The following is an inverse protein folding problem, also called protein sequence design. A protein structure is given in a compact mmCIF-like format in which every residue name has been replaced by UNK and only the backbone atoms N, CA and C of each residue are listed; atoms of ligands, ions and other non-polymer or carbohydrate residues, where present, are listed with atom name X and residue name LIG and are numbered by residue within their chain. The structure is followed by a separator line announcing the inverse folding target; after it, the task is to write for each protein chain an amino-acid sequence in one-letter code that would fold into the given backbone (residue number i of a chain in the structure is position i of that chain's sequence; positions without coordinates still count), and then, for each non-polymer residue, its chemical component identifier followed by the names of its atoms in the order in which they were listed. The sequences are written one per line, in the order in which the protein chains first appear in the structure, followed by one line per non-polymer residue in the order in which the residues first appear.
data_IF_598424474472
#
_entry.id   IF_598424474472
#
_cell.length_a   1.000
_cell.length_b   1.000
_cell.length_c   1.000
_cell.angle_alpha   90.00
_cell.angle_beta   90.00
_cell.angle_gamma   90.00
#
_symmetry.space_group_name_H-M   'P 1'
#
loop_
_entity.id
_entity.type
_entity.pdbx_description
1 polymer ?
#
# COMPACT_ATOMS: atom_id res chain seq x y z
N UNK A 1 1.43 -8.53 3.99
CA UNK A 1 2.91 -8.18 3.60
C UNK A 1 3.17 -10.31 3.53
N UNK A 2 4.08 -10.14 2.67
CA UNK A 2 4.92 -11.25 2.17
C UNK A 2 6.06 -11.30 2.82
N UNK A 3 6.60 -12.66 3.20
CA UNK A 3 8.13 -12.52 3.78
C UNK A 3 8.49 -13.23 3.96
N UNK A 4 9.80 -13.92 3.36
CA UNK A 4 10.92 -14.87 3.44
C UNK A 4 11.26 -15.19 5.41
N UNK A 5 11.17 -14.11 5.53
CA UNK A 5 11.18 -14.00 7.18
C UNK A 5 10.16 -13.95 8.32
N UNK A 6 8.87 -14.28 9.03
CA UNK A 6 8.12 -13.71 9.53
C UNK A 6 8.76 -13.22 11.02
N UNK A 7 9.32 -13.95 11.36
CA UNK A 7 10.26 -13.74 12.97
C UNK A 7 10.87 -12.57 13.01
N UNK A 8 11.95 -12.23 11.57
CA UNK A 8 13.01 -11.08 11.16
C UNK A 8 11.49 -9.48 11.07
N UNK A 9 10.46 -9.94 10.29
CA UNK A 9 9.78 -8.84 10.10
C UNK A 9 9.26 -8.60 11.39
N UNK A 10 8.40 -9.23 11.87
CA UNK A 10 7.96 -9.00 13.35
C UNK A 10 8.56 -7.94 14.37
N UNK A 11 9.79 -8.57 14.28
CA UNK A 11 10.95 -7.66 14.97
C UNK A 11 10.87 -6.10 14.84
N UNK A 12 11.12 -6.33 13.31
CA UNK A 12 11.74 -4.99 12.54
C UNK A 12 10.39 -3.96 12.69
N UNK A 13 8.85 -4.18 12.27
CA UNK A 13 7.66 -3.61 12.77
C UNK A 13 7.37 -3.61 13.82
N UNK A 14 7.98 -4.20 14.97
CA UNK A 14 7.69 -3.97 15.95
C UNK A 14 8.19 -2.73 17.14
N UNK A 15 9.46 -2.37 16.15
CA UNK A 15 10.23 -1.73 16.49
C UNK A 15 9.80 -0.40 15.72
N UNK A 16 9.69 -0.36 14.33
CA UNK A 16 9.47 0.81 14.21
C UNK A 16 7.72 1.49 13.96
N UNK A 17 7.07 0.86 14.16
CA UNK A 17 5.51 1.14 14.40
C UNK A 17 4.99 0.65 15.84
N UNK A 18 5.31 -0.06 16.38
CA UNK A 18 5.12 -0.46 17.49
C UNK A 18 3.96 -1.81 17.63
N UNK A 19 4.25 -3.15 16.70
CA UNK A 19 2.99 -3.77 15.90
C UNK A 19 3.63 -4.80 16.79
N UNK A 20 2.71 -5.59 16.91
CA UNK A 20 2.81 -6.93 17.60
C UNK A 20 2.32 -7.67 16.75
N UNK A 21 3.18 -8.90 16.09
CA UNK A 21 2.23 -10.43 15.89
C UNK A 21 1.75 -10.88 16.66
N UNK A 22 0.21 -11.44 16.26
CA UNK A 22 0.04 -12.44 17.15
C UNK A 22 -0.19 -14.05 16.23
N UNK A 23 -0.25 -14.76 16.95
CA UNK A 23 -0.14 -16.56 16.30
C UNK A 23 -1.07 -16.69 15.27
N UNK A 24 -1.91 -15.67 14.82
CA UNK A 24 -3.17 -16.09 13.52
C UNK A 24 -2.29 -14.76 12.10
N UNK A 25 -0.83 -14.68 12.38
CA UNK A 25 0.05 -14.03 11.98
C UNK A 25 -0.38 -12.68 10.82
N UNK A 26 -1.18 -12.09 12.08
CA UNK A 26 -1.52 -10.47 12.22
C UNK A 26 -1.15 -9.50 13.09
N UNK A 27 -0.49 -8.31 12.29
CA UNK A 27 0.19 -7.49 13.10
C UNK A 27 -0.99 -6.82 13.28
N UNK A 28 -0.55 -6.16 14.97
CA UNK A 28 -1.20 -5.81 15.67
C UNK A 28 -1.29 -4.47 16.32
N UNK A 29 -1.92 -3.49 16.04
CA UNK A 29 -1.48 -1.91 17.07
C UNK A 29 -2.53 -1.62 17.74
N UNK A 30 -1.95 -1.86 19.51
CA UNK A 30 -3.09 -1.72 19.97
C UNK A 30 -4.17 -2.85 20.09
N UNK A 31 -3.99 -3.71 20.07
CA UNK A 31 -5.26 -4.60 19.68
C UNK A 31 -6.28 -5.16 18.36
N UNK A 32 -5.73 -3.71 17.99
CA UNK A 32 -6.63 -3.77 16.57
C UNK A 32 -5.79 -4.10 15.40
N UNK A 33 -6.19 -5.10 14.46
CA UNK A 33 -5.88 -5.47 13.19
C UNK A 33 -5.02 -4.45 12.34
N UNK A 34 -3.61 -4.47 12.43
CA UNK A 34 -3.16 -3.47 11.33
C UNK A 34 -2.82 -4.04 9.52
N UNK A 35 -2.07 -5.28 9.93
CA UNK A 35 -2.01 -5.89 8.34
C UNK A 35 -1.69 -7.49 8.73
N UNK A 36 -2.08 -8.30 7.78
CA UNK A 36 -1.82 -9.45 7.72
C UNK A 36 -0.24 -8.97 7.27
N UNK A 37 0.59 -10.57 7.87
CA UNK A 37 1.36 -11.29 7.76
C UNK A 37 1.64 -12.90 7.08
N UNK A 38 2.38 -12.60 5.36
CA UNK A 38 2.05 -14.38 5.00
C UNK A 38 3.60 -14.71 5.01
N UNK A 39 3.93 -15.54 6.06
CA UNK A 39 5.26 -16.27 5.01
C UNK A 39 5.42 -16.89 4.06
N UNK A 40 5.93 -16.82 3.36
CA UNK A 40 6.38 -17.45 2.05
C UNK A 40 8.08 -18.24 2.14
N UNK A 41 8.60 -18.64 2.50
CA UNK A 41 10.04 -19.16 2.70
C UNK A 41 11.01 -19.09 1.45
N UNK A 42 11.62 -18.49 1.76
CA UNK A 42 12.43 -17.78 0.12
C UNK A 42 11.96 -17.09 -0.99
N UNK A 43 10.63 -16.93 -0.46
CA UNK A 43 10.37 -15.92 -1.58
C UNK A 43 10.44 -14.55 -1.01
N UNK A 44 9.82 -13.92 -1.85
CA UNK A 44 10.42 -11.87 -2.04
C UNK A 44 9.39 -11.43 -0.65
N UNK A 45 9.74 -10.38 -0.40
CA UNK A 45 9.14 -9.39 0.81
C UNK A 45 8.26 -8.53 0.01
N UNK A 46 7.46 -8.27 0.42
CA UNK A 46 6.63 -7.44 -0.67
C UNK A 46 5.27 -6.91 0.75
N UNK A 47 4.69 -5.59 0.84
CA UNK A 47 3.92 -4.94 1.33
C UNK A 47 2.84 -5.30 -0.35
N UNK A 48 1.31 -5.15 0.07
CA UNK A 48 0.55 -5.84 -0.91
C UNK A 48 -0.60 -5.20 -0.75
N UNK A 49 -1.02 -4.19 -1.46
CA UNK A 49 -2.32 -3.27 -0.86
C UNK A 49 -3.44 -4.14 -1.73
N UNK A 50 -4.26 -4.51 -0.90
CA UNK A 50 -6.24 -4.88 -0.98
C UNK A 50 -6.75 -3.54 -1.23
N UNK A 51 -7.69 -3.66 -2.37
CA UNK A 51 -8.73 -3.38 -3.02
C UNK A 51 -9.89 -3.65 -2.24
N UNK A 52 -10.72 -3.18 -1.65
CA UNK A 52 -11.93 -3.64 -1.25
C UNK A 52 -13.17 -4.09 -2.17
N UNK A 53 -13.92 -4.88 -2.75
CA UNK A 53 -14.80 -5.43 -3.08
C UNK A 53 -16.07 -6.17 -2.57
N UNK A 54 -17.33 -5.61 -2.97
CA UNK A 54 -18.34 -5.99 -2.63
C UNK A 54 -18.67 -7.65 -3.08
N UNK A 55 -18.10 -8.09 -4.54
CA UNK A 55 -18.84 -9.57 -4.85
C UNK A 55 -16.84 -9.54 -5.49
N UNK A 56 -15.90 -10.06 -5.00
CA UNK A 56 -14.85 -10.74 -5.51
C UNK A 56 -14.91 -10.99 -6.95
N UNK A 57 -15.90 -11.89 -7.62
CA UNK A 57 -15.94 -12.69 -8.39
C UNK A 57 -16.24 -11.63 -9.55
N UNK A 58 -16.93 -10.64 -9.80
CA UNK A 58 -17.33 -9.81 -10.39
C UNK A 58 -16.26 -8.99 -11.01
N UNK A 59 -15.55 -8.34 -9.76
CA UNK A 59 -14.20 -7.65 -9.67
C UNK A 59 -12.72 -8.13 -10.43
N UNK A 60 -12.81 -9.72 -10.02
CA UNK A 60 -12.46 -10.37 -11.06
C UNK A 60 -12.20 -10.15 -12.60
N UNK A 61 -13.38 -10.59 -12.67
CA UNK A 61 -13.85 -10.98 -14.03
C UNK A 61 -13.76 -9.16 -14.90
N UNK A 62 -14.32 -8.05 -14.41
CA UNK A 62 -14.27 -7.03 -14.91
C UNK A 62 -12.36 -6.98 -15.09
N UNK A 63 -11.36 -6.99 -14.23
CA UNK A 63 -10.48 -6.55 -13.97
C UNK A 63 -9.70 -7.90 -15.31
N UNK A 64 -10.05 -8.84 -15.80
CA UNK A 64 -9.56 -9.83 -16.61
C UNK A 64 -9.79 -9.07 -17.90
N UNK A 65 -11.11 -8.39 -18.09
CA UNK A 65 -12.22 -7.91 -19.22
C UNK A 65 -11.57 -6.71 -19.62
N UNK A 66 -11.10 -5.66 -18.08
CA UNK A 66 -9.90 -4.57 -18.87
C UNK A 66 -8.25 -4.75 -18.86
N UNK A 67 -8.32 -6.21 -19.21
CA UNK A 67 -6.64 -6.37 -19.47
C UNK A 67 -5.75 -6.85 -18.46
N UNK A 68 -6.16 -6.79 -17.20
CA UNK A 68 -5.16 -7.60 -16.14
C UNK A 68 -5.14 -8.68 -16.22
N UNK A 69 -4.73 -9.19 -14.97
CA UNK A 69 -3.94 -10.73 -15.13
C UNK A 69 -4.21 -11.24 -13.48
N UNK A 70 -5.12 -12.24 -13.63
CA UNK A 70 -5.06 -13.02 -12.19
C UNK A 70 -3.87 -13.77 -11.78
N UNK A 71 -3.32 -13.65 -10.94
CA UNK A 71 -1.81 -13.95 -10.18
C UNK A 71 -2.13 -15.56 -9.92
N UNK A 72 -3.61 -15.29 -8.85
CA UNK A 72 -3.76 -16.60 -7.77
C UNK A 72 -5.17 -16.77 -8.20
N UNK A 73 -5.80 -17.82 -7.66
CA UNK A 73 -7.05 -18.30 -7.33
C UNK A 73 -7.44 -17.11 -6.48
N UNK A 74 -8.76 -17.32 -6.20
CA UNK A 74 -9.93 -17.08 -5.19
C UNK A 74 -10.12 -17.84 -4.43
N UNK A 75 -9.53 -17.15 -3.20
CA UNK A 75 -9.56 -17.88 -1.93
C UNK A 75 -9.86 -17.82 -0.46
N UNK A 76 -10.51 -18.25 0.33
CA UNK A 76 -11.32 -17.81 1.61
C UNK A 76 -9.51 -17.49 1.98
N UNK A 77 -9.82 -16.68 2.77
CA UNK A 77 -8.96 -16.21 4.20
C UNK A 77 -8.83 -16.23 5.28
N UNK A 78 -8.49 -16.87 5.98
CA UNK A 78 -7.86 -17.49 7.32
C UNK A 78 -8.73 -16.45 8.50
N UNK A 79 -8.75 -14.93 7.81
CA UNK A 79 -8.80 -13.75 8.29
C UNK A 79 -9.75 -13.29 8.44
N UNK A 80 -11.38 -13.94 7.64
CA UNK A 80 -12.21 -13.79 7.39
C UNK A 80 -12.71 -12.89 6.16
N UNK A 81 -12.19 -13.24 5.27
CA UNK A 81 -12.67 -12.08 3.61
C UNK A 81 -12.39 -13.50 2.55
N UNK A 82 -12.27 -13.38 1.43
CA UNK A 82 -12.12 -13.86 -0.05
C UNK A 82 -11.19 -12.91 -0.62
N UNK A 83 -9.89 -13.40 -0.60
CA UNK A 83 -9.08 -12.65 -1.98
C UNK A 83 -8.36 -13.10 -2.67
N UNK A 84 -7.79 -11.77 -3.67
CA UNK A 84 -7.00 -12.78 -4.66
C UNK A 84 -6.03 -11.23 -5.00
N UNK A 85 -5.00 -12.48 -5.92
CA UNK A 85 -3.98 -11.19 -6.23
C UNK A 85 -4.11 -11.24 -7.80
N UNK A 86 -3.89 -10.05 -8.05
CA UNK A 86 -3.90 -9.66 -9.72
C UNK A 86 -2.72 -8.74 -10.21
N UNK A 87 -2.91 -8.60 -11.47
CA UNK A 87 -1.38 -7.44 -12.48
C UNK A 87 -2.60 -6.73 -13.05
N UNK A 88 -2.54 -5.57 -13.00
CA UNK A 88 -2.98 -4.29 -14.03
C UNK A 88 -2.55 -4.48 -15.34
N UNK A 89 -2.89 -3.84 -16.10
CA UNK A 89 -2.07 -3.83 -17.70
C UNK A 89 -0.67 -3.63 -17.87
N UNK A 90 -0.62 -2.49 -16.58
CA UNK A 90 0.64 -1.84 -16.74
C UNK A 90 1.64 -2.38 -15.83
N UNK A 91 1.77 -3.41 -15.15
CA UNK A 91 2.34 -4.69 -14.21
C UNK A 91 1.85 -4.49 -12.75
N UNK A 92 1.81 -3.23 -11.98
CA UNK A 92 1.08 -3.48 -10.78
C UNK A 92 0.39 -4.38 -10.20
N UNK A 93 1.09 -4.92 -8.98
CA UNK A 93 0.28 -5.89 -8.73
C UNK A 93 -0.34 -5.64 -6.92
N UNK A 94 -1.67 -5.91 -7.46
CA UNK A 94 -2.22 -5.83 -6.10
C UNK A 94 -3.10 -6.71 -5.02
N UNK A 95 -3.71 -6.82 -4.55
CA UNK A 95 -4.74 -7.76 -4.08
C UNK A 95 -6.49 -6.92 -3.82
N UNK A 96 -7.24 -8.11 -4.23
CA UNK A 96 -8.75 -7.68 -4.17
C UNK A 96 -9.07 -8.58 -3.17
N UNK A 97 -9.61 -7.60 -2.13
CA UNK A 97 -10.42 -8.38 -0.53
C UNK A 97 -11.72 -8.10 -0.79
N UNK A 98 -12.71 -8.97 -0.57
CA UNK A 98 -14.01 -9.12 -0.06
C UNK A 98 -14.37 -9.31 1.33
N UNK A 99 -14.72 -8.55 2.29
CA UNK A 99 -15.12 -8.99 3.66
C UNK A 99 -15.86 -9.88 3.61
N UNK A 100 -15.70 -11.07 4.97
CA UNK A 100 -17.00 -11.83 5.49
C UNK A 100 -16.94 -11.28 6.39
N UNK A 101 -16.42 -11.29 7.53
CA UNK A 101 -15.98 -11.03 9.01
C UNK A 101 -15.44 -9.80 9.68
N UNK A 102 -13.90 -10.16 8.57
CA UNK A 102 -12.58 -9.01 8.84
C UNK A 102 -13.26 -7.93 7.48
N UNK A 103 -12.85 -6.50 7.97
CA UNK A 103 -13.26 -5.78 6.92
C UNK A 103 -12.16 -5.07 6.24
N UNK A 104 -10.93 -5.79 6.47
CA UNK A 104 -9.42 -5.11 6.47
C UNK A 104 -8.94 -4.58 7.95
N UNK A 105 -7.72 -3.77 7.91
CA UNK A 105 -7.36 -2.74 8.68
C UNK A 105 -8.23 -2.19 9.30
N UNK A 106 -8.23 -2.85 10.79
CA UNK A 106 -8.97 -1.81 11.99
C UNK A 106 -8.83 -0.49 12.69
N UNK A 107 -7.40 -0.19 11.68
CA UNK A 107 -6.53 0.59 12.50
C UNK A 107 -6.07 1.15 11.03
N UNK A 108 -6.27 2.50 11.00
CA UNK A 108 -5.68 3.66 9.80
C UNK A 108 -5.72 4.95 10.01
N UNK A 109 -5.00 5.71 9.25
CA UNK A 109 -4.87 7.26 9.26
C UNK A 109 -4.67 7.36 10.83
N UNK A 110 -3.89 6.90 11.39
CA UNK A 110 -3.11 7.18 12.96
C UNK A 110 -1.33 7.23 13.21
N UNK A 111 -0.43 7.68 13.75
CA UNK A 111 0.71 7.07 14.34
C UNK A 111 0.88 5.37 14.32
N UNK A 112 1.47 4.92 13.15
CA UNK A 112 1.74 3.17 13.77
C UNK A 112 0.68 2.90 12.73
N UNK A 113 -0.39 2.71 12.09
CA UNK A 113 -1.14 2.34 10.72
C UNK A 113 -0.83 2.77 9.60
N UNK A 114 -1.43 2.36 8.37
CA UNK A 114 -2.07 2.87 7.61
C UNK A 114 -2.59 3.90 7.39
N UNK A 115 -1.96 4.92 6.42
CA UNK A 115 -2.77 6.14 5.98
C UNK A 115 -2.50 6.54 4.38
N UNK A 116 -1.95 5.94 3.91
CA UNK A 116 -2.46 6.07 2.23
C UNK A 116 -1.70 4.75 1.37
N UNK A 117 -2.23 4.96 0.50
CA UNK A 117 -1.78 3.77 -0.76
C UNK A 117 -1.21 4.58 -2.08
N UNK A 118 -0.42 4.32 -2.62
CA UNK A 118 -0.10 5.21 -3.91
C UNK A 118 0.84 4.13 -5.28
N UNK A 119 -0.56 4.25 -6.27
CA UNK A 119 -0.02 3.58 -7.65
C UNK A 119 1.00 4.91 -8.41
N UNK A 120 2.39 4.45 -8.33
CA UNK A 120 3.69 4.57 -9.17
C UNK A 120 3.07 4.15 -10.47
N UNK A 121 3.35 4.99 -11.55
CA UNK A 121 2.66 4.27 -12.89
C UNK A 121 3.04 5.54 -14.12
N UNK A 122 4.10 5.14 -15.17
CA UNK A 122 4.09 5.80 -16.15
C UNK A 122 3.25 5.74 -17.32
N UNK A 123 1.82 5.09 -16.75
CA UNK A 123 0.97 5.14 -17.98
C UNK A 123 -0.64 5.53 -17.24
N UNK A 124 -0.33 7.04 -16.91
CA UNK A 124 -1.78 7.61 -16.44
C UNK A 124 -3.14 7.27 -16.98
N UNK A 125 -3.28 7.27 -17.89
CA UNK A 125 -4.10 7.28 -19.21
C UNK A 125 -5.00 5.39 -18.71
N UNK A 126 -4.12 4.55 -18.85
CA UNK A 126 -4.22 3.02 -18.58
C UNK A 126 -4.24 3.00 -17.62
N UNK A 127 -3.85 3.47 -16.30
CA UNK A 127 -4.58 3.19 -15.18
C UNK A 127 -5.87 3.78 -14.92
N UNK A 128 -6.41 5.27 -15.23
CA UNK A 128 -7.55 5.99 -15.03
C UNK A 128 -8.65 4.84 -15.50
N UNK A 129 -7.97 4.16 -17.44
CA UNK A 129 -9.44 3.36 -17.62
C UNK A 129 -9.48 2.42 -16.86
N UNK A 130 -8.07 1.75 -16.40
CA UNK A 130 -8.36 0.07 -15.56
C UNK A 130 -9.04 0.08 -14.36
N UNK A 131 -8.77 1.17 -13.66
CA UNK A 131 -9.52 1.48 -12.31
C UNK A 131 -10.56 1.98 -12.27
N UNK A 132 -11.20 2.66 -13.19
CA UNK A 132 -12.34 3.18 -13.57
C UNK A 132 -13.23 2.28 -13.73
N UNK A 133 -13.02 1.16 -14.36
CA UNK A 133 -13.58 0.21 -14.46
C UNK A 133 -13.65 -1.36 -13.91
N UNK A 134 -13.00 -1.19 -13.14
CA UNK A 134 -12.72 -2.46 -12.55
C UNK A 134 -14.07 -1.76 -10.85
N UNK A 135 -13.56 -0.48 -10.75
CA UNK A 135 -13.96 -0.12 -9.06
C UNK A 135 -14.50 1.30 -9.29
N UNK A 136 -15.11 1.64 -10.44
CA UNK A 136 -15.37 3.16 -10.28
C UNK A 136 -14.70 4.09 -10.00
N UNK A 137 -13.21 3.96 -10.27
CA UNK A 137 -13.04 5.44 -9.45
C UNK A 137 -12.93 6.33 -10.64
N UNK A 138 -12.64 7.45 -9.95
CA UNK A 138 -12.67 8.53 -11.20
C UNK A 138 -11.29 9.03 -10.48
N UNK A 139 -10.37 9.50 -11.50
CA UNK A 139 -9.19 10.78 -10.93
C UNK A 139 -9.37 12.02 -11.22
N UNK A 140 -8.67 12.45 -10.22
CA UNK A 140 -8.37 14.00 -10.13
C UNK A 140 -6.84 14.77 -9.91
N UNK A 141 -6.33 15.39 -10.85
CA UNK A 141 -4.89 16.35 -10.74
C UNK A 141 -5.63 16.96 -8.96
N UNK A 142 -4.48 16.56 -8.21
CA UNK A 142 -4.29 17.68 -6.86
C UNK A 142 -3.55 19.23 -7.08
N UNK A 143 -3.38 19.56 -5.93
CA UNK A 143 -2.94 21.18 -6.12
C UNK A 143 -2.16 21.36 -4.84
N UNK A 144 -1.49 20.49 -4.19
CA UNK A 144 -1.10 20.33 -2.99
C UNK A 144 0.11 19.77 -3.27
N UNK A 145 0.50 18.95 -3.99
CA UNK A 145 1.95 18.08 -4.39
C UNK A 145 2.39 18.85 -5.01
N UNK A 146 3.72 19.01 -5.18
CA UNK A 146 4.74 19.61 -5.81
C UNK A 146 4.64 19.07 -7.02
N UNK A 147 5.00 19.63 -8.45
CA UNK A 147 4.46 18.98 -9.51
C UNK A 147 3.52 18.93 -9.71
N UNK A 148 2.93 18.75 -11.39
CA UNK A 148 1.81 18.24 -11.83
C UNK A 148 1.65 17.21 -12.08
N UNK A 149 1.81 16.16 -11.64
CA UNK A 149 2.16 14.78 -11.36
C UNK A 149 1.47 14.20 -10.40
N UNK A 150 0.67 14.02 -9.86
CA UNK A 150 0.09 13.34 -8.05
C UNK A 150 -1.76 13.88 -8.78
N UNK A 151 -2.12 12.58 -8.64
CA UNK A 151 -3.20 12.34 -8.91
C UNK A 151 -4.39 11.81 -7.27
N UNK A 152 -5.31 12.19 -7.56
CA UNK A 152 -6.14 11.36 -6.41
C UNK A 152 -7.48 10.06 -7.21
N UNK A 153 -7.69 9.07 -6.35
CA UNK A 153 -8.23 8.29 -7.30
C UNK A 153 -9.46 8.44 -5.97
N UNK A 154 -10.66 8.60 -6.61
CA UNK A 154 -11.92 8.63 -5.27
C UNK A 154 -13.07 7.90 -5.77
N UNK A 155 -14.04 7.62 -5.09
CA UNK A 155 -15.28 6.93 -5.48
C UNK A 155 -16.15 7.39 -4.37
N UNK A 156 -17.48 7.62 -5.01
CA UNK A 156 -18.30 8.34 -4.37
C UNK A 156 -17.69 10.07 -4.09
N UNK A 157 -17.12 10.60 -4.36
CA UNK A 157 -16.39 11.91 -3.78
C UNK A 157 -15.45 11.50 -2.70
N UNK A 158 -15.05 10.47 -2.35
CA UNK A 158 -14.19 10.19 -1.29
C UNK A 158 -12.74 9.83 -1.95
N UNK A 159 -11.49 10.67 -1.72
CA UNK A 159 -10.29 9.92 -2.29
C UNK A 159 -10.06 8.78 -1.32
N UNK A 160 -9.78 8.07 -2.11
CA UNK A 160 -9.52 6.25 -1.79
C UNK A 160 -8.20 6.03 -2.00
N UNK A 161 -6.95 6.54 -2.81
CA UNK A 161 -5.68 6.33 -2.85
C UNK A 161 -5.22 7.43 -4.43
N UNK A 162 -3.51 7.41 -3.81
CA UNK A 162 -3.34 8.58 -4.83
C UNK A 162 -2.79 7.24 -6.27
N UNK A 163 -2.21 8.39 -7.19
CA UNK A 163 -1.29 8.30 -8.09
C UNK A 163 -0.27 8.88 -8.61
N UNK A 164 0.84 8.42 -8.35
CA UNK A 164 1.57 9.51 -9.31
C UNK A 164 2.60 8.97 -10.13
N UNK A 165 2.12 9.88 -11.43
CA UNK A 165 2.99 9.91 -12.64
C UNK A 165 4.28 10.30 -12.64
N UNK A 166 4.85 8.69 -13.35
CA UNK A 166 6.22 8.58 -13.38
C UNK A 166 7.03 9.66 -14.36
N UNK A 167 7.57 10.38 -14.33
CA UNK A 167 8.55 10.73 -15.97
C UNK A 167 9.11 9.62 -16.59
N UNK A 168 9.11 9.94 -18.02
CA UNK A 168 9.99 8.91 -18.78
C UNK A 168 11.08 8.25 -18.31
N UNK A 169 11.40 8.61 -17.58
CA UNK A 169 13.08 8.97 -17.15
C UNK A 169 12.93 7.81 -16.53
N UNK A 170 12.24 7.84 -15.17
CA UNK A 170 11.83 7.37 -14.20
C UNK A 170 10.87 5.68 -14.33
N UNK A 171 10.41 6.02 -14.93
CA UNK A 171 9.72 4.75 -15.89
C UNK A 171 10.56 3.52 -16.32
N UNK A 172 11.36 4.46 -17.09
CA UNK A 172 12.50 3.29 -17.82
C UNK A 172 13.20 2.60 -16.37
N UNK A 173 13.16 3.02 -15.60
CA UNK A 173 14.09 1.96 -14.37
C UNK A 173 13.39 1.59 -13.04
N UNK A 174 11.71 2.16 -12.88
CA UNK A 174 11.40 1.93 -12.20
C UNK A 174 9.55 1.45 -12.67
N UNK A 175 9.27 0.08 -12.18
CA UNK A 175 8.00 -0.80 -12.89
C UNK A 175 7.05 0.00 -12.33
N UNK A 176 5.78 0.11 -12.60
CA UNK A 176 4.57 0.38 -12.25
C UNK A 176 4.55 -0.35 -11.22
N UNK A 177 4.10 0.04 -9.70
CA UNK A 177 3.84 -0.83 -8.55
C UNK A 177 2.55 0.28 -7.72
N UNK A 178 1.95 -0.54 -6.72
CA UNK A 178 1.61 0.09 -5.61
C UNK A 178 2.59 0.21 -4.40
N UNK A 179 2.18 1.45 -3.64
CA UNK A 179 2.90 1.24 -2.47
C UNK A 179 2.11 2.10 -1.23
N UNK A 180 2.57 1.07 -0.28
CA UNK A 180 1.92 1.68 0.87
C UNK A 180 2.60 2.76 1.96
N UNK A 181 2.10 3.49 2.64
CA UNK A 181 2.26 4.28 3.02
C UNK A 181 1.91 4.74 4.86
N UNK A 182 3.23 4.34 5.80
CA UNK A 182 2.46 4.10 7.36
C UNK A 182 2.47 6.00 7.84
N UNK A 183 1.66 5.94 8.85
CA UNK A 183 1.94 7.43 9.52
C UNK A 183 2.63 7.36 10.80
N UNK A 184 3.55 7.85 10.77
CA UNK A 184 4.64 8.11 12.24
C UNK A 184 4.63 9.75 12.09
N UNK A 185 4.80 9.68 14.15
CA UNK A 185 5.07 11.42 14.41
C UNK A 185 6.06 11.81 14.21
N UNK A 186 7.32 11.83 13.56
CA UNK A 186 8.49 11.66 13.04
C UNK A 186 9.29 11.24 12.41
N UNK A 187 9.07 11.56 10.96
CA UNK A 187 9.95 10.39 9.85
C UNK A 187 11.50 10.55 9.88
N UNK A 188 12.14 11.81 10.39
CA UNK A 188 13.40 11.45 10.32
C UNK A 188 14.01 10.90 11.41
N UNK A 189 13.45 10.75 12.37
CA UNK A 189 13.09 9.77 13.56
C UNK A 189 13.64 8.17 13.16
N UNK A 190 12.20 8.08 12.85
CA UNK A 190 12.15 6.61 12.42
C UNK A 190 12.68 6.09 11.07
N UNK A 191 13.30 7.19 10.23
CA UNK A 191 14.09 6.34 9.02
C UNK A 191 15.83 6.09 9.92
N UNK A 192 16.11 6.99 10.48
CA UNK A 192 17.22 6.63 11.20
C UNK A 192 17.29 5.83 12.25
N UNK A 193 15.93 4.80 12.49
CA UNK A 193 15.34 3.64 13.49
C UNK A 193 15.96 2.55 12.56
N UNK A 194 15.10 3.16 11.20
CA UNK A 194 14.59 1.93 10.10
C UNK A 194 16.17 1.48 9.75
N UNK A 195 17.15 2.40 9.45
CA UNK A 195 18.24 1.69 8.98
C UNK A 195 19.40 1.50 10.01
N UNK A 196 19.09 1.78 11.33
CA UNK A 196 19.61 1.57 12.42
C UNK A 196 19.74 -0.42 12.50
N UNK A 197 17.87 -0.59 12.23
CA UNK A 197 17.67 -2.09 12.24
C UNK A 197 18.32 -2.74 10.83
N UNK A 198 18.78 -2.18 9.56
CA UNK A 198 19.60 -2.47 8.45
C UNK A 198 18.68 -2.70 7.14
N UNK A 199 17.62 -1.58 7.47
CA UNK A 199 16.62 -0.84 5.96
C UNK A 199 17.44 -0.19 5.64
N UNK A 200 17.07 0.28 4.47
CA UNK A 200 17.56 1.41 3.53
C UNK A 200 16.44 2.55 3.31
N UNK A 201 16.80 3.66 3.28
CA UNK A 201 16.28 4.57 3.01
C UNK A 201 16.50 4.78 1.12
N UNK A 202 15.37 5.23 0.75
CA UNK A 202 15.52 5.34 -1.23
C UNK A 202 15.32 6.67 -1.14
N UNK A 203 14.34 7.27 -0.67
CA UNK A 203 13.89 8.63 -0.75
C UNK A 203 13.70 9.64 0.96
N UNK A 204 15.03 10.01 1.12
CA UNK A 204 15.45 10.51 2.30
C UNK A 204 13.77 11.49 2.95
N UNK A 205 13.92 12.05 4.07
CA UNK A 205 13.14 13.17 4.70
C UNK A 205 12.75 14.14 3.61
N UNK A 206 11.53 14.44 3.35
CA UNK A 206 11.51 15.60 1.97
C UNK A 206 10.04 15.98 2.34
N UNK A 207 10.21 17.45 2.28
CA UNK A 207 8.47 17.85 2.11
C UNK A 207 7.68 17.37 0.87
N UNK A 208 6.75 16.53 0.86
CA UNK A 208 5.67 16.05 0.20
C UNK A 208 4.48 16.77 -0.07
N UNK A 209 4.34 18.06 0.88
CA UNK A 209 3.35 18.89 0.53
C UNK A 209 2.22 18.75 1.49
N UNK A 210 1.65 17.73 1.51
CA UNK A 210 1.04 17.04 2.93
C UNK A 210 1.78 16.70 3.77
N UNK A 211 2.93 17.10 4.34
CA UNK A 211 3.75 16.29 5.42
C UNK A 211 5.17 16.36 4.95
N UNK A 212 5.83 15.67 6.21
CA UNK A 212 7.12 15.09 5.55
C UNK A 212 6.93 13.75 5.63
N UNK A 213 7.55 13.18 3.99
CA UNK A 213 7.68 12.00 3.54
C UNK A 213 9.25 11.47 3.53
N UNK A 214 9.59 9.88 3.94
CA UNK A 214 10.18 8.83 3.34
C UNK A 214 9.96 7.76 2.73
N UNK A 215 11.14 7.50 1.70
CA UNK A 215 10.02 5.69 1.14
C UNK A 215 11.45 4.81 1.48
N UNK A 216 11.19 3.72 2.69
CA UNK A 216 12.25 2.52 2.81
C UNK A 216 11.90 1.54 2.26
N UNK A 217 13.14 0.43 2.38
CA UNK A 217 13.36 -0.94 1.53
C UNK A 217 13.50 -1.39 3.00
N UNK A 218 12.83 -2.59 3.71
CA UNK A 218 12.71 -3.37 4.79
C UNK A 218 14.34 -4.09 4.32
N UNK A 219 14.63 -4.43 5.76
CA UNK A 219 15.93 -5.77 5.85
C UNK A 219 16.01 -6.92 4.73
N UNK A 220 14.32 -7.04 4.29
CA UNK A 220 14.23 -7.98 3.71
C UNK A 220 13.78 -7.85 2.62
N UNK A 221 13.51 -6.80 2.11
CA UNK A 221 13.31 -5.94 0.66
C UNK A 221 12.08 -5.52 0.65
N UNK A 222 11.00 -5.46 1.16
CA UNK A 222 9.82 -4.95 1.16
C UNK A 222 9.85 -2.84 0.93
N UNK A 223 9.44 -2.70 0.37
CA UNK A 223 9.03 -1.48 -0.18
C UNK A 223 7.85 -0.80 0.80
N UNK A 224 8.06 0.17 1.16
CA UNK A 224 7.29 1.18 1.93
C UNK A 224 7.60 2.93 2.35
N UNK A 225 6.13 3.54 2.50
CA UNK A 225 6.51 5.18 2.74
C UNK A 225 6.47 5.18 3.85
N UNK A 226 6.44 6.23 4.52
CA UNK A 226 6.37 6.66 6.17
C UNK A 226 5.81 8.64 5.71
N UNK A 227 5.21 8.66 6.13
CA UNK A 227 4.77 10.07 6.12
C UNK A 227 4.34 10.32 7.47
N UNK A 228 4.77 11.92 8.24
CA UNK A 228 4.27 13.02 9.22
C UNK A 228 3.15 13.79 8.46
N UNK A 229 1.96 13.80 8.49
CA UNK A 229 0.86 14.77 8.04
C UNK A 229 1.11 15.65 8.59
N UNK A 230 0.84 16.81 8.05
CA UNK A 230 1.00 18.10 8.57
C UNK A 230 -0.55 18.54 9.22
N UNK A 231 -0.63 19.22 9.95
CA UNK A 231 -2.28 19.57 10.68
C UNK A 231 -3.10 19.51 10.13
N UNK A 232 -3.07 20.50 9.14
CA UNK A 232 -3.95 20.53 8.02
C UNK A 232 -4.56 19.57 7.27
N UNK A 233 -3.63 18.40 7.04
CA UNK A 233 -4.24 17.04 6.26
C UNK A 233 -4.36 15.62 7.32
N UNK A 234 -4.74 16.06 8.95
CA UNK A 234 -4.78 15.05 9.68
C UNK A 234 -6.76 15.18 8.98
N UNK A 235 -7.10 13.86 9.73
CA UNK A 235 -8.61 13.74 9.68
C UNK A 235 -8.83 13.46 10.89
N UNK A 236 -9.58 14.46 11.17
CA UNK A 236 -10.12 14.66 12.55
C UNK A 236 -11.16 13.31 13.33
#
# INVERSE_FOLDING_TARGET
MTTPDAAASAVFYADLLGWKRDDADVFRHDDRAAAGLQPVPGGPAAWLSYIAADDIDAAVSAAAAAGGTQLSPIVEDPHGGRAAVLRDPAGAVFGIWQRTTLAGAQVAGEPGSVCWTDLATGDRAGAEAFYGNVFEWASRLTDYSPGDNYYEFSTHARAVAGMRVLTPEIASRVPTHWLITFEVQDVPAHAERAVARGANVLVGPVDAGVGVYSQIIDPQGAAFGLIELAESFKVG
#
